data_IF_045459214859
#
_entry.id   IF_045459214859
#
_cell.length_a   1.000
_cell.length_b   1.000
_cell.length_c   1.000
_cell.angle_alpha   90.00
_cell.angle_beta   90.00
_cell.angle_gamma   90.00
#
_symmetry.space_group_name_H-M   'P 1'
#
loop_
_entity.id
_entity.type
_entity.pdbx_description
1 polymer ?
#
# COMPACT_ATOMS: atom_id res chain seq x y z
N UNK A 1 -6.92 8.60 -6.95
CA UNK A 1 -6.87 8.66 -5.65
C UNK A 1 -5.03 9.41 -6.20
N UNK A 2 -4.79 10.17 -5.25
CA UNK A 2 -3.19 10.55 -4.86
C UNK A 2 -2.98 10.03 -4.17
N UNK A 3 -1.63 9.38 -4.81
CA UNK A 3 -0.49 8.86 -3.76
C UNK A 3 0.04 9.39 -2.29
N UNK A 4 -0.18 8.90 -1.34
CA UNK A 4 0.64 10.47 -0.09
C UNK A 4 1.27 9.61 0.76
N UNK A 5 2.39 9.86 1.62
CA UNK A 5 2.78 8.92 2.43
C UNK A 5 2.79 10.36 3.31
N UNK A 6 1.98 10.09 4.97
CA UNK A 6 2.24 11.18 5.86
C UNK A 6 2.87 10.65 6.95
N UNK A 7 3.69 11.66 7.32
CA UNK A 7 5.10 11.31 8.17
C UNK A 7 4.49 12.08 9.77
N UNK A 8 4.32 11.69 10.66
CA UNK A 8 4.77 12.33 11.82
C UNK A 8 5.50 12.14 12.94
N UNK A 9 6.06 13.09 13.20
CA UNK A 9 7.45 13.31 13.75
C UNK A 9 6.67 13.54 15.91
N UNK A 10 6.99 12.98 16.43
CA UNK A 10 6.58 13.25 17.66
C UNK A 10 7.73 13.40 18.67
N UNK A 11 7.37 14.25 19.34
CA UNK A 11 8.66 15.22 20.27
C UNK A 11 9.46 14.21 21.02
N UNK A 12 8.83 12.96 21.91
CA UNK A 12 10.18 11.99 22.25
C UNK A 12 10.76 10.89 21.22
N UNK A 13 10.85 11.86 19.68
CA UNK A 13 11.51 10.68 18.67
C UNK A 13 10.85 9.19 18.42
N UNK A 14 9.67 9.48 18.45
CA UNK A 14 8.92 7.99 17.81
C UNK A 14 8.39 8.94 16.52
N UNK A 15 8.82 8.16 15.45
CA UNK A 15 8.52 8.24 14.03
C UNK A 15 6.72 7.44 13.74
N UNK A 16 5.78 7.95 12.99
CA UNK A 16 5.11 7.26 12.42
C UNK A 16 4.94 7.81 11.19
N UNK A 17 4.78 6.67 10.54
CA UNK A 17 4.67 6.79 9.04
C UNK A 17 3.49 6.18 8.21
N UNK A 18 2.66 6.61 7.49
CA UNK A 18 1.66 6.45 6.92
C UNK A 18 1.55 6.52 5.39
N UNK A 19 1.22 5.31 4.90
CA UNK A 19 1.13 5.47 3.16
C UNK A 19 -0.35 5.67 2.82
N UNK A 20 -0.83 6.50 1.78
CA UNK A 20 -2.46 5.89 1.77
C UNK A 20 -2.50 6.48 -0.27
N UNK A 21 -3.86 6.30 -0.50
CA UNK A 21 -4.05 6.48 -1.76
C UNK A 21 -3.43 5.84 -2.83
N UNK A 22 -2.95 4.26 -2.55
CA UNK A 22 -2.66 3.12 -3.38
C UNK A 22 -3.47 2.03 -2.83
N UNK A 23 -4.37 1.73 -3.39
CA UNK A 23 -5.00 0.19 -2.69
C UNK A 23 -4.28 -1.44 -3.36
N UNK A 24 -4.24 -2.25 -2.53
CA UNK A 24 -3.64 -3.36 -2.91
C UNK A 24 -2.36 -3.17 -3.00
N UNK A 25 -1.93 -4.34 -3.00
CA UNK A 25 -0.55 -4.99 -2.85
C UNK A 25 0.66 -4.20 -3.61
N UNK A 26 0.32 -3.05 -4.38
CA UNK A 26 1.00 -2.51 -5.15
C UNK A 26 1.28 -1.33 -3.36
N UNK A 27 0.59 -0.74 -2.57
CA UNK A 27 1.12 -0.15 -1.52
C UNK A 27 2.24 -0.51 -0.93
N UNK A 28 2.91 -2.02 -1.46
CA UNK A 28 4.08 -2.31 -0.64
C UNK A 28 5.63 -1.37 -1.34
N UNK A 29 5.31 -0.74 -2.36
CA UNK A 29 6.48 -0.28 -3.10
C UNK A 29 6.80 0.79 -2.60
N UNK A 30 5.50 1.53 -1.54
CA UNK A 30 5.98 2.91 -0.50
C UNK A 30 6.80 2.59 0.48
N UNK A 31 7.15 1.48 0.97
CA UNK A 31 8.41 0.83 1.96
C UNK A 31 9.11 1.28 1.72
N UNK A 32 9.90 1.09 0.32
CA UNK A 32 11.18 1.53 0.05
C UNK A 32 11.38 2.68 0.17
N UNK A 33 10.46 4.09 -0.17
CA UNK A 33 10.04 5.33 -0.27
C UNK A 33 10.11 5.64 1.24
N UNK A 34 9.76 5.57 2.08
CA UNK A 34 9.31 5.22 3.49
C UNK A 34 10.58 5.11 4.11
N UNK A 35 11.39 4.33 4.18
CA UNK A 35 12.98 4.09 4.44
C UNK A 35 13.65 4.90 4.05
N UNK A 36 13.48 5.46 3.15
CA UNK A 36 14.70 6.51 2.37
C UNK A 36 13.97 7.62 3.04
N UNK A 37 12.84 8.51 3.67
CA UNK A 37 12.32 9.03 3.98
C UNK A 37 12.83 9.39 5.52
N UNK A 38 12.80 8.66 6.37
CA UNK A 38 13.50 8.00 7.79
C UNK A 38 14.66 7.13 7.53
N UNK A 39 15.33 7.82 6.91
CA UNK A 39 16.87 7.22 7.25
C UNK A 39 17.49 7.15 8.58
N UNK A 40 17.99 6.28 8.78
CA UNK A 40 18.69 5.84 10.62
C UNK A 40 17.09 5.66 11.61
N UNK A 41 15.83 5.36 11.26
CA UNK A 41 15.22 4.99 12.23
C UNK A 41 14.64 2.97 12.01
N UNK A 42 14.33 3.45 13.37
CA UNK A 42 14.47 1.75 13.49
C UNK A 42 12.76 1.04 13.87
N UNK A 43 12.63 0.22 12.50
CA UNK A 43 11.13 -0.18 12.57
C UNK A 43 10.40 -0.79 14.28
N UNK A 44 9.96 0.09 14.84
CA UNK A 44 9.49 -0.93 16.01
C UNK A 44 8.32 -1.77 16.12
N UNK A 45 6.92 -0.68 15.01
CA UNK A 45 5.67 -1.82 14.85
C UNK A 45 5.50 -1.07 13.02
N UNK A 46 5.26 -2.47 12.36
CA UNK A 46 4.39 -2.19 11.19
C UNK A 46 3.44 -3.50 10.56
N UNK A 47 2.73 -2.59 10.18
CA UNK A 47 1.00 -3.33 9.84
C UNK A 47 0.53 -2.44 8.56
N UNK A 48 -0.34 -3.40 7.79
CA UNK A 48 -0.57 -3.27 7.28
C UNK A 48 -1.45 -1.92 6.93
N UNK A 49 -1.89 -1.05 6.14
CA UNK A 49 -3.67 -0.10 5.73
C UNK A 49 -4.48 -0.83 5.65
N UNK A 50 -5.51 -0.37 6.08
CA UNK A 50 -6.96 -1.40 5.39
C UNK A 50 -6.85 -1.08 3.72
N UNK A 51 -6.48 -0.31 3.16
CA UNK A 51 -6.16 0.19 1.70
C UNK A 51 -5.60 -1.09 1.16
N UNK A 52 -4.76 -2.27 1.70
CA UNK A 52 -4.26 -2.98 1.39
C UNK A 52 -5.18 -4.19 0.85
N UNK A 53 -5.83 -4.66 1.72
CA UNK A 53 -6.99 -5.52 1.28
C UNK A 53 -7.88 -5.19 0.34
N UNK A 54 -8.02 -3.37 -0.06
CA UNK A 54 -9.16 -3.38 -0.91
C UNK A 54 -9.21 -3.78 -2.43
N UNK A 55 -8.16 -4.65 -2.68
CA UNK A 55 -7.40 -4.88 -4.27
C UNK A 55 -7.57 -6.29 -4.77
N UNK A 56 -8.17 -6.81 -3.43
CA UNK A 56 -8.25 -8.90 -3.86
C UNK A 56 -9.79 -9.08 -4.83
N UNK A 57 -10.49 -7.75 -4.99
CA UNK A 57 -11.37 -8.01 -6.38
C UNK A 57 -11.60 -7.17 -7.34
N UNK A 58 -10.51 -6.40 -7.81
CA UNK A 58 -10.31 -6.06 -9.58
C UNK A 58 -9.45 -7.37 -10.18
N UNK A 59 -8.41 -8.26 -9.48
CA UNK A 59 -7.98 -8.98 -10.53
C UNK A 59 -9.05 -9.89 -11.17
N UNK A 60 -10.22 -10.45 -9.84
CA UNK A 60 -11.13 -11.34 -10.37
C UNK A 60 -12.30 -11.15 -11.32
N UNK A 61 -12.58 -9.78 -11.40
CA UNK A 61 -13.39 -9.09 -12.30
C UNK A 61 -12.77 -9.53 -13.77
N UNK A 62 -11.41 -9.29 -13.73
CA UNK A 62 -10.65 -9.04 -15.61
C UNK A 62 -10.50 -10.66 -15.98
N UNK A 63 -10.34 -11.65 -15.18
CA UNK A 63 -10.10 -12.93 -15.65
C UNK A 63 -11.58 -13.53 -16.08
N UNK A 64 -12.77 -12.98 -15.76
CA UNK A 64 -13.74 -13.39 -15.58
C UNK A 64 -14.44 -12.85 -17.36
N UNK A 65 -14.10 -11.75 -17.91
CA UNK A 65 -14.33 -11.31 -18.81
C UNK A 65 -13.34 -11.91 -20.58
N UNK A 66 -12.30 -12.87 -19.98
CA UNK A 66 -11.73 -13.13 -21.29
C UNK A 66 -12.04 -15.17 -21.53
N UNK A 67 -12.95 -15.31 -20.30
CA UNK A 67 -13.43 -17.07 -21.13
C UNK A 67 -14.43 -17.36 -21.73
N UNK A 68 -15.21 -16.12 -22.10
CA UNK A 68 -16.79 -16.29 -22.70
C UNK A 68 -16.69 -16.50 -24.50
N UNK A 69 -15.67 -15.95 -25.14
CA UNK A 69 -15.33 -15.98 -26.54
C UNK A 69 -14.75 -17.46 -26.86
N UNK A 70 -14.86 -18.76 -26.66
CA UNK A 70 -14.45 -19.53 -27.68
C UNK A 70 -15.31 -20.89 -27.06
N UNK A 71 -16.61 -20.37 -27.78
CA UNK A 71 -17.64 -21.83 -28.29
C UNK A 71 -18.52 -21.68 -29.30
N UNK A 72 -18.22 -21.23 -30.58
CA UNK A 72 -19.04 -22.25 -31.75
C UNK A 72 -19.24 -21.59 -32.84
#
# INVERSE_FOLDING_TARGET
>A
MTKRITVTVNPHGMITVTASGQPGPKCLDEMATIQTLVQGATVVDSRLTPEFHQTATETAVQEQWLGEDTEK
#
